data_IF_492699974561
#
_entry.id   IF_492699974561
#
_cell.length_a   1.000
_cell.length_b   1.000
_cell.length_c   1.000
_cell.angle_alpha   90.00
_cell.angle_beta   90.00
_cell.angle_gamma   90.00
#
_symmetry.space_group_name_H-M   'P 1'
#
loop_
_entity.id
_entity.type
_entity.pdbx_description
1 polymer ?
#
# COMPACT_ATOMS: atom_id res chain seq x y z
N UNK A 1 -1.14 12.97 19.42
CA UNK A 1 -1.00 11.45 19.27
C UNK A 1 -1.47 11.26 17.49
N UNK A 2 -0.43 11.06 17.10
CA UNK A 2 -0.46 10.39 15.66
C UNK A 2 -1.86 9.70 15.36
N UNK A 3 -2.19 9.56 14.32
CA UNK A 3 -2.95 8.88 14.07
C UNK A 3 -2.98 7.88 12.91
N UNK A 4 -3.18 6.50 12.70
CA UNK A 4 -2.78 6.00 11.17
C UNK A 4 -4.40 5.11 10.69
N UNK A 5 -4.77 5.69 8.99
CA UNK A 5 -5.69 4.84 8.37
C UNK A 5 -5.04 4.03 7.87
N UNK A 6 -5.89 2.71 8.04
CA UNK A 6 -5.22 1.75 7.39
C UNK A 6 -6.21 1.46 6.57
N UNK A 7 -5.64 1.41 5.02
CA UNK A 7 -6.32 1.28 4.05
C UNK A 7 -6.79 -0.30 3.45
N UNK A 8 -7.83 -0.84 3.31
CA UNK A 8 -8.01 -1.79 3.21
C UNK A 8 -8.44 -2.56 1.71
N UNK A 9 -8.12 -2.39 0.07
CA UNK A 9 -8.73 -2.12 -0.56
C UNK A 9 -9.01 -4.21 -0.92
N UNK A 10 -10.35 -4.38 -1.31
CA UNK A 10 -11.14 -5.86 -1.02
C UNK A 10 -11.34 -5.93 -2.63
N UNK A 11 -11.05 -7.47 -3.29
CA UNK A 11 -12.41 -7.76 -4.69
C UNK A 11 -12.28 -9.27 -4.56
N UNK A 12 -13.22 -10.26 -4.27
CA UNK A 12 -13.06 -11.29 -4.19
C UNK A 12 -11.99 -11.85 -3.20
N UNK A 13 -12.06 -11.81 -2.35
CA UNK A 13 -10.90 -12.37 -1.02
C UNK A 13 -11.77 -12.80 0.17
N UNK A 14 -13.00 -13.59 0.07
CA UNK A 14 -13.49 -14.46 0.43
C UNK A 14 -12.54 -15.54 1.50
N UNK A 15 -11.70 -16.07 1.11
CA UNK A 15 -11.20 -16.77 1.46
C UNK A 15 -9.93 -16.28 2.86
N UNK A 16 -9.47 -14.85 2.38
CA UNK A 16 -8.61 -14.57 2.83
C UNK A 16 -9.08 -12.75 3.57
N UNK A 17 -9.81 -12.40 3.24
CA UNK A 17 -10.44 -11.07 4.04
C UNK A 17 -10.50 -10.90 5.74
N UNK A 18 -11.22 -12.24 6.32
CA UNK A 18 -11.65 -12.01 7.46
C UNK A 18 -10.30 -13.00 8.14
N UNK A 19 -9.34 -13.70 8.08
CA UNK A 19 -8.18 -13.82 8.54
C UNK A 19 -7.44 -12.71 8.77
N UNK A 20 -7.22 -12.12 7.54
CA UNK A 20 -6.47 -10.75 7.49
C UNK A 20 -6.36 -9.89 8.34
N UNK A 21 -8.26 -9.18 8.92
CA UNK A 21 -8.62 -8.12 9.14
C UNK A 21 -8.82 -8.25 11.03
N UNK A 22 -8.46 -9.99 11.11
CA UNK A 22 -8.07 -10.38 13.05
C UNK A 22 -6.98 -10.23 12.83
N UNK A 23 -5.82 -10.27 11.83
CA UNK A 23 -4.47 -10.28 11.93
C UNK A 23 -3.83 -8.54 11.97
N UNK A 24 -5.12 -7.80 11.52
CA UNK A 24 -4.92 -6.25 11.35
C UNK A 24 -5.29 -6.18 12.66
N UNK A 25 -6.23 -6.45 13.19
CA UNK A 25 -6.72 -6.07 14.54
C UNK A 25 -5.67 -6.40 15.77
N UNK A 26 -5.41 -8.10 16.05
CA UNK A 26 -4.61 -7.93 16.63
C UNK A 26 -3.22 -6.97 16.69
N UNK A 27 -2.51 -7.50 15.68
CA UNK A 27 -1.52 -6.07 15.32
C UNK A 27 -1.50 -4.86 15.64
N UNK A 28 -2.82 -4.00 15.60
CA UNK A 28 -2.68 -2.85 16.04
C UNK A 28 -3.21 -2.62 17.64
N UNK A 29 -3.77 -3.56 18.04
CA UNK A 29 -4.24 -3.82 19.66
C UNK A 29 -3.02 -4.13 20.12
N UNK A 30 -1.86 -4.67 19.89
CA UNK A 30 -0.60 -5.02 20.63
C UNK A 30 0.51 -3.60 20.82
N UNK A 31 0.22 -2.44 19.21
CA UNK A 31 0.58 -1.30 19.21
C UNK A 31 -0.46 -0.18 20.09
N UNK A 32 0.19 -0.10 21.24
CA UNK A 32 -0.78 0.72 22.21
C UNK A 32 -0.47 2.30 21.48
N UNK A 33 0.00 2.99 20.65
CA UNK A 33 0.38 4.05 19.95
C UNK A 33 0.79 3.69 18.80
N UNK A 34 0.69 4.25 17.80
CA UNK A 34 -0.49 4.94 17.82
C UNK A 34 -2.37 5.11 17.65
N UNK A 35 -3.09 5.93 17.25
CA UNK A 35 -4.70 5.54 17.15
C UNK A 35 -3.94 4.94 15.84
N UNK A 36 -5.11 3.80 15.75
CA UNK A 36 -5.19 3.09 14.09
C UNK A 36 -6.94 3.62 13.67
N UNK A 37 -7.17 3.63 12.33
CA UNK A 37 -8.49 3.53 11.92
C UNK A 37 -8.43 2.73 10.71
N UNK A 38 -8.86 1.74 10.81
CA UNK A 38 -9.00 0.66 9.41
C UNK A 38 -10.20 0.71 8.59
N UNK A 39 -9.99 1.27 7.90
CA UNK A 39 -10.98 1.28 6.07
C UNK A 39 -11.28 0.48 5.23
N UNK A 40 -11.56 -0.51 5.51
CA UNK A 40 -11.68 -1.48 4.30
C UNK A 40 -12.88 -1.39 3.08
N UNK A 41 -12.55 -1.08 1.58
CA UNK A 41 -12.90 -0.86 0.81
C UNK A 41 -13.33 -2.27 -0.36
N UNK A 42 -14.49 -2.53 -0.01
CA UNK A 42 -15.20 -3.62 -0.94
C UNK A 42 -15.21 -2.85 -2.70
N UNK A 43 -14.38 -3.39 -3.44
CA UNK A 43 -14.43 -3.06 -4.85
C UNK A 43 -15.45 -4.00 -5.61
N UNK A 44 -16.80 -3.93 -5.18
CA UNK A 44 -17.66 -4.83 -5.87
C UNK A 44 -17.74 -5.90 -6.05
N UNK A 45 -17.22 -6.96 -5.21
CA UNK A 45 -16.65 -7.88 -4.80
C UNK A 45 -18.41 -9.28 -5.42
N UNK A 46 -17.98 -9.62 -5.95
CA UNK A 46 -18.90 -10.73 -6.86
C UNK A 46 -18.80 -12.31 -5.96
N UNK A 47 -18.09 -12.47 -4.64
CA UNK A 47 -18.18 -13.56 -4.24
C UNK A 47 -18.70 -13.40 -2.61
N UNK A 48 -18.46 -14.21 -2.07
CA UNK A 48 -18.96 -14.09 -0.52
C UNK A 48 -18.25 -12.97 0.54
N UNK A 49 -17.15 -12.24 0.41
CA UNK A 49 -16.45 -10.91 0.48
C UNK A 49 -17.44 -10.02 1.32
N UNK A 50 -18.39 -9.61 0.85
CA UNK A 50 -19.37 -8.65 1.40
C UNK A 50 -19.43 -8.71 2.16
N UNK A 51 -20.52 -10.00 2.34
CA UNK A 51 -21.29 -10.62 3.10
C UNK A 51 -20.27 -11.03 4.33
N UNK A 52 -19.12 -11.70 4.27
CA UNK A 52 -18.38 -12.13 5.36
C UNK A 52 -17.90 -10.25 6.41
N UNK A 53 -17.86 -9.55 5.25
CA UNK A 53 -17.34 -8.33 5.76
C UNK A 53 -18.51 -7.39 6.57
N UNK A 54 -19.90 -7.56 6.01
CA UNK A 54 -21.15 -7.00 7.11
C UNK A 54 -21.23 -8.03 7.73
N UNK A 55 -20.85 -9.33 7.94
CA UNK A 55 -20.96 -10.35 9.41
C UNK A 55 -20.53 -9.83 10.40
N UNK A 56 -18.78 -9.33 10.23
CA UNK A 56 -17.92 -9.14 11.12
C UNK A 56 -17.13 -7.85 11.24
N UNK A 57 -18.41 -6.59 11.72
CA UNK A 57 -18.15 -5.35 11.58
C UNK A 57 -17.32 -4.97 12.76
N UNK A 58 -16.86 -5.85 14.10
CA UNK A 58 -16.06 -5.41 14.89
C UNK A 58 -14.46 -5.15 14.11
N UNK A 59 -13.84 -5.92 13.40
CA UNK A 59 -12.47 -5.84 12.62
C UNK A 59 -12.10 -4.91 11.96
N UNK A 60 -13.48 -3.46 11.95
CA UNK A 60 -12.83 -2.50 11.30
C UNK A 60 -13.76 -1.31 11.76
N UNK A 61 -13.53 -0.16 10.97
CA UNK A 61 -13.70 1.10 11.64
C UNK A 61 -14.93 1.76 10.84
N UNK A 62 -14.44 1.32 9.62
CA UNK A 62 -15.44 1.64 7.58
C UNK A 62 -15.19 0.92 6.95
N UNK A 63 -16.65 0.76 6.24
CA UNK A 63 -16.97 -0.52 4.92
C UNK A 63 -17.55 0.50 4.41
N UNK A 64 -16.70 0.86 3.37
CA UNK A 64 -17.00 1.17 1.84
C UNK A 64 -17.13 0.49 0.87
N UNK A 65 -18.38 0.33 0.43
CA UNK A 65 -19.26 -1.33 -0.49
C UNK A 65 -19.28 -0.36 -1.27
N UNK A 66 -18.52 -0.68 -2.77
CA UNK A 66 -19.09 -0.13 -4.47
C UNK A 66 -20.14 -1.77 -4.70
N UNK A 67 -20.73 -0.34 -5.72
CA UNK A 67 -21.66 -1.40 -6.54
C UNK A 67 -20.94 -2.21 -8.12
N UNK A 68 -19.63 -1.38 -8.27
CA UNK A 68 -19.08 -1.47 -9.08
C UNK A 68 -18.00 -1.92 -9.09
N UNK A 69 -16.78 -2.84 -9.98
CA UNK A 69 -15.47 -2.78 -9.65
C UNK A 69 -14.67 -1.48 -10.39
N UNK A 70 -13.99 -0.74 -9.27
CA UNK A 70 -13.12 0.34 -9.99
C UNK A 70 -11.61 0.45 -10.33
N UNK A 71 -11.47 -1.12 -9.46
CA UNK A 71 -10.47 -2.00 -9.73
C UNK A 71 -9.20 -1.01 -8.53
N UNK A 72 -7.70 -1.94 -7.89
CA UNK A 72 -7.20 -1.56 -6.62
C UNK A 72 -7.19 0.22 -6.24
N UNK A 73 -6.61 0.84 -7.61
CA UNK A 73 -6.41 2.34 -7.77
C UNK A 73 -7.68 3.22 -7.21
N UNK A 74 -8.61 2.28 -8.11
CA UNK A 74 -10.39 3.35 -7.40
C UNK A 74 -10.65 2.64 -5.99
N UNK A 75 -10.61 1.33 -5.83
CA UNK A 75 -10.56 1.37 -4.16
C UNK A 75 -9.86 2.05 -3.15
N UNK A 76 -8.53 2.16 -3.79
CA UNK A 76 -7.41 2.80 -2.97
C UNK A 76 -7.87 4.75 -2.89
N UNK A 77 -8.34 5.10 -3.55
CA UNK A 77 -8.81 6.49 -3.76
C UNK A 77 -10.31 6.86 -3.21
N UNK A 78 -11.28 6.04 -2.78
CA UNK A 78 -12.21 5.97 -1.86
C UNK A 78 -12.00 5.54 -0.53
N UNK A 79 -10.78 4.66 -0.40
CA UNK A 79 -10.26 4.83 1.10
C UNK A 79 -9.65 5.66 1.44
N UNK A 80 -8.88 6.60 0.67
CA UNK A 80 -7.98 7.82 0.94
C UNK A 80 -9.24 9.33 1.09
N UNK A 81 -10.18 9.25 0.27
CA UNK A 81 -10.84 9.99 0.65
C UNK A 81 -11.83 9.86 2.32
N UNK A 82 -12.30 9.05 2.76
CA UNK A 82 -12.45 8.80 3.95
C UNK A 82 -11.28 8.72 4.94
N UNK A 83 -10.24 8.37 4.67
CA UNK A 83 -9.47 9.01 5.61
C UNK A 83 -8.75 9.96 6.68
N UNK A 84 -9.05 9.96 8.19
CA UNK A 84 -9.25 10.96 9.20
C UNK A 84 -7.51 10.82 9.54
N UNK A 85 -6.55 10.23 9.27
CA UNK A 85 -5.28 9.83 9.67
C UNK A 85 -4.44 10.66 9.60
N UNK A 86 -3.54 11.13 10.34
CA UNK A 86 -2.59 11.87 9.90
C UNK A 86 -1.38 10.98 9.15
N UNK A 87 -1.39 10.07 9.07
CA UNK A 87 -0.84 8.96 8.05
C UNK A 87 -1.44 8.02 7.39
N UNK A 88 -1.67 7.67 6.68
CA UNK A 88 -2.13 6.14 5.64
C UNK A 88 -0.86 5.03 5.22
N UNK A 89 -1.66 3.84 5.46
CA UNK A 89 -0.56 2.74 5.11
C UNK A 89 -2.15 1.72 4.26
N UNK A 90 -1.07 1.34 3.67
CA UNK A 90 -1.72 0.97 2.38
C UNK A 90 -1.76 -1.04 2.98
N UNK A 91 -3.08 -1.87 3.28
CA UNK A 91 -2.78 -3.18 3.19
C UNK A 91 -3.26 -3.84 2.39
N UNK A 92 -3.08 -4.89 1.62
CA UNK A 92 -3.34 -5.64 0.79
C UNK A 92 -4.56 -6.69 1.53
N UNK A 93 -5.59 -7.09 0.79
CA UNK A 93 -6.44 -8.25 1.63
C UNK A 93 -6.07 -10.04 1.28
N UNK A 94 -4.80 -9.55 0.80
CA UNK A 94 -4.58 -10.89 -0.05
C UNK A 94 -3.17 -12.34 1.12
N UNK A 95 -2.79 -11.75 2.66
CA UNK A 95 -2.40 -12.28 3.46
C UNK A 95 -0.95 -12.48 2.92
N UNK A 96 -0.46 -11.60 1.78
CA UNK A 96 0.77 -11.45 1.05
C UNK A 96 1.78 -11.06 2.40
N UNK A 97 1.08 -9.60 2.87
CA UNK A 97 2.50 -9.15 4.06
C UNK A 97 1.61 -9.37 5.55
N UNK A 98 2.16 -9.05 6.41
CA UNK A 98 1.93 -9.80 7.71
C UNK A 98 1.66 -8.32 8.33
N UNK A 99 0.66 -8.29 9.02
CA UNK A 99 0.41 -6.99 10.13
C UNK A 99 1.04 -6.83 11.30
N UNK A 100 2.00 -8.05 11.39
CA UNK A 100 3.11 -7.71 12.85
C UNK A 100 4.53 -7.25 12.49
N UNK A 101 4.68 -6.86 10.55
CA UNK A 101 5.68 -6.30 10.51
C UNK A 101 4.89 -4.35 10.92
N UNK A 102 4.00 -4.14 10.92
CA UNK A 102 3.56 -2.30 11.43
C UNK A 102 4.51 -1.38 12.21
N UNK A 103 4.94 -2.60 13.53
CA UNK A 103 5.69 -1.77 14.33
C UNK A 103 7.26 -1.48 13.97
N UNK A 104 7.81 -2.25 12.58
CA UNK A 104 8.88 -1.61 11.91
C UNK A 104 8.88 -0.53 11.63
N UNK A 105 7.24 -0.79 10.23
CA UNK A 105 6.73 0.72 9.91
C UNK A 105 6.69 1.98 10.24
N UNK A 106 6.45 1.72 11.89
CA UNK A 106 5.59 3.07 12.64
C UNK A 106 7.18 3.23 13.28
N UNK A 107 8.03 2.55 13.41
CA UNK A 107 9.16 2.67 14.45
C UNK A 107 9.68 4.08 14.07
N UNK A 108 10.30 4.54 12.73
CA UNK A 108 10.27 5.29 12.27
C UNK A 108 9.93 6.83 12.17
N UNK A 109 8.38 6.53 12.20
CA UNK A 109 7.45 7.55 12.38
C UNK A 109 7.46 8.44 13.66
N UNK A 110 7.66 7.34 14.63
CA UNK A 110 7.49 7.74 15.77
C UNK A 110 8.61 8.12 16.55
N UNK A 111 9.94 7.43 16.78
CA UNK A 111 11.45 7.86 16.58
C UNK A 111 12.42 8.70 16.18
N UNK A 112 11.59 9.11 14.61
CA UNK A 112 12.55 9.51 13.79
C UNK A 112 12.21 10.61 12.81
N UNK A 113 11.21 10.80 13.02
CA UNK A 113 10.26 11.84 12.70
C UNK A 113 9.86 11.57 10.68
N UNK A 114 10.06 10.11 10.29
CA UNK A 114 9.57 9.62 9.17
C UNK A 114 8.43 10.28 8.54
N UNK A 115 8.06 10.73 7.07
CA UNK A 115 7.23 11.41 6.48
C UNK A 115 6.41 10.29 5.87
N UNK A 116 7.67 9.16 5.00
CA UNK A 116 7.63 8.38 4.42
C UNK A 116 8.14 7.01 5.10
N UNK A 117 7.65 6.08 5.04
CA UNK A 117 8.17 4.45 5.31
C UNK A 117 7.78 3.50 4.69
N UNK A 118 8.70 2.91 3.58
CA UNK A 118 8.74 1.72 2.73
C UNK A 118 9.17 0.73 3.58
N UNK A 119 8.34 -0.68 3.10
CA UNK A 119 8.43 -1.48 3.24
C UNK A 119 9.07 -2.32 2.22
N UNK A 120 10.27 -2.80 2.53
CA UNK A 120 11.30 -3.75 1.60
C UNK A 120 10.98 -4.87 1.40
N UNK A 121 11.12 -5.94 0.47
CA UNK A 121 10.76 -7.05 0.28
C UNK A 121 12.16 -7.63 0.11
N UNK A 122 12.75 -6.40 -0.11
CA UNK A 122 14.66 -7.18 -1.20
C UNK A 122 15.87 -6.59 0.29
N UNK A 123 15.12 -5.54 1.32
CA UNK A 123 16.52 -5.46 2.69
C UNK A 123 16.15 -6.71 3.50
N UNK A 124 17.03 -7.71 3.42
CA UNK A 124 17.47 -8.35 4.45
C UNK A 124 16.43 -9.19 5.01
N UNK A 125 15.08 -9.49 4.58
CA UNK A 125 13.57 -9.94 5.18
C UNK A 125 14.27 -11.09 6.11
N UNK A 126 13.61 -11.42 6.91
CA UNK A 126 13.67 -12.64 7.89
C UNK A 126 13.62 -14.05 6.77
N UNK A 127 12.54 -14.40 6.13
CA UNK A 127 12.50 -14.89 5.44
C UNK A 127 11.74 -14.46 3.96
N UNK A 128 12.23 -15.07 2.68
CA UNK A 128 11.72 -14.96 1.50
C UNK A 128 11.82 -15.80 0.81
N UNK A 129 10.26 -15.81 0.54
CA UNK A 129 9.53 -17.07 -0.29
C UNK A 129 10.45 -16.72 -2.32
N UNK A 130 11.35 -17.96 -2.47
CA UNK A 130 12.06 -17.39 -3.60
C UNK A 130 11.05 -18.07 -4.58
N UNK A 131 11.04 -16.52 -5.83
CA UNK A 131 10.36 -16.33 -6.96
C UNK A 131 11.14 -16.41 -8.28
N UNK A 132 10.18 -16.04 -9.04
CA UNK A 132 10.40 -15.77 -10.32
C UNK A 132 11.07 -14.51 -10.34
N UNK A 133 12.58 -14.82 -11.24
CA UNK A 133 13.26 -13.71 -11.43
C UNK A 133 13.59 -13.04 -12.25
N UNK A 134 12.40 -12.80 -13.19
CA UNK A 134 11.44 -12.06 -14.12
C UNK A 134 11.18 -10.96 -13.23
N UNK A 135 10.42 -11.19 -12.36
CA UNK A 135 9.42 -10.23 -11.85
C UNK A 135 9.81 -9.79 -10.74
N UNK A 136 11.27 -10.35 -10.17
CA UNK A 136 12.45 -9.45 -9.71
C UNK A 136 13.07 -8.55 -10.13
N UNK A 137 13.22 -8.61 -11.61
CA UNK A 137 14.34 -8.01 -12.66
C UNK A 137 12.84 -6.88 -12.66
N UNK A 138 12.14 -6.62 -13.15
CA UNK A 138 10.78 -5.91 -13.71
C UNK A 138 10.90 -4.87 -12.15
N UNK A 139 10.22 -5.53 -11.12
CA UNK A 139 10.66 -4.56 -9.82
C UNK A 139 11.91 -3.56 -9.70
N UNK A 140 13.12 -4.30 -10.07
CA UNK A 140 14.21 -3.55 -9.84
C UNK A 140 14.57 -2.32 -10.88
N UNK A 141 14.24 -2.70 -11.67
CA UNK A 141 14.41 -1.99 -13.33
C UNK A 141 12.95 -0.42 -12.84
N UNK A 142 11.70 -0.99 -12.00
CA UNK A 142 10.84 -0.27 -11.60
C UNK A 142 11.15 0.79 -10.88
N UNK A 143 11.72 0.31 -9.41
CA UNK A 143 12.60 1.07 -8.65
C UNK A 143 14.10 1.52 -9.04
N UNK A 144 14.73 1.22 -10.13
CA UNK A 144 16.04 1.98 -10.78
C UNK A 144 15.59 3.40 -11.50
N UNK A 145 13.94 3.43 -11.99
CA UNK A 145 14.04 4.46 -12.62
C UNK A 145 12.98 5.43 -11.58
N UNK A 146 12.45 4.98 -10.34
CA UNK A 146 12.24 5.90 -9.68
C UNK A 146 13.01 6.61 -8.95
N UNK A 147 14.52 5.97 -8.15
CA UNK A 147 15.42 6.44 -7.90
C UNK A 147 16.54 8.02 -8.69
N UNK A 148 16.17 7.07 -9.61
CA UNK A 148 16.62 8.09 -10.48
C UNK A 148 16.39 9.17 -11.22
N UNK A 149 14.91 9.23 -10.90
CA UNK A 149 13.69 10.18 -11.18
C UNK A 149 13.47 11.48 -10.07
N UNK A 150 13.48 10.27 -8.76
CA UNK A 150 13.77 11.70 -7.36
C UNK A 150 14.75 11.31 -6.62
N UNK A 151 15.69 11.02 -7.22
CA UNK A 151 17.19 11.27 -5.89
C UNK A 151 16.70 10.72 -4.99
N UNK A 152 16.45 9.49 -5.38
CA UNK A 152 16.70 8.00 -3.47
C UNK A 152 17.34 6.77 -3.89
N UNK A 153 17.06 6.18 -2.92
CA UNK A 153 18.12 4.86 -2.96
C UNK A 153 16.93 3.98 -2.34
N UNK A 154 15.80 3.71 -2.55
CA UNK A 154 14.78 2.75 -2.22
C UNK A 154 15.24 1.62 -2.96
N UNK A 155 15.15 0.31 -2.22
CA UNK A 155 15.19 -1.17 -2.50
C UNK A 155 13.91 -1.56 -3.60
N UNK A 156 13.01 -1.20 -2.80
CA UNK A 156 11.21 -1.41 -3.45
C UNK A 156 10.24 -0.77 -3.20
N UNK A 157 10.19 0.01 -4.61
CA UNK A 157 8.88 0.88 -4.30
C UNK A 157 7.49 0.06 -4.94
N UNK A 158 7.65 -0.97 -4.89
CA UNK A 158 6.60 -1.84 -5.50
C UNK A 158 5.77 -2.40 -4.39
N UNK A 159 6.42 -2.38 -3.44
CA UNK A 159 5.97 -3.30 -2.31
C UNK A 159 4.36 -2.10 -1.92
N UNK A 160 3.31 -3.46 -1.45
CA UNK A 160 2.17 -2.82 -1.03
C UNK A 160 2.43 -1.72 0.58
N UNK A 161 3.15 -2.09 1.31
CA UNK A 161 3.61 -1.46 2.54
C UNK A 161 3.87 -0.11 2.27
N UNK A 162 3.13 1.23 2.06
CA UNK A 162 3.57 2.42 2.19
C UNK A 162 3.40 2.76 3.76
N UNK A 163 3.98 3.32 4.04
CA UNK A 163 3.57 4.15 5.19
C UNK A 163 3.78 5.66 5.07
N UNK A 164 2.98 7.00 4.93
CA UNK A 164 2.96 7.91 4.24
C UNK A 164 2.58 8.99 4.79
N UNK A 165 2.79 10.51 5.52
CA UNK A 165 2.33 11.56 6.37
C UNK A 165 1.40 12.19 5.09
N UNK A 166 -0.02 12.22 5.26
CA UNK A 166 -1.20 11.81 4.81
C UNK A 166 -1.48 13.49 3.88
N UNK A 167 -0.51 14.50 4.43
CA UNK A 167 -1.11 16.25 4.08
C UNK A 167 0.08 16.29 2.85
N UNK A 168 1.58 15.08 2.39
CA UNK A 168 1.87 14.98 1.60
C UNK A 168 1.35 15.04 -0.02
N UNK A 169 0.42 13.90 0.22
CA UNK A 169 -0.42 13.86 -1.14
C UNK A 169 -2.14 14.10 -1.02
N UNK A 170 -2.45 15.60 -1.64
CA UNK A 170 -3.79 15.32 -1.25
C UNK A 170 -4.60 14.91 -2.63
N UNK A 171 -5.44 14.23 -2.12
CA UNK A 171 -6.36 13.15 -2.41
C UNK A 171 -6.38 13.86 -4.38
N UNK A 172 -7.33 15.19 -4.42
CA UNK A 172 -7.06 15.57 -5.77
C UNK A 172 -5.81 15.85 -6.56
N UNK A 173 -4.88 15.39 -6.23
CA UNK A 173 -3.24 15.33 -6.97
C UNK A 173 -3.32 14.13 -7.67
N UNK A 174 -3.90 12.70 -7.41
CA UNK A 174 -3.95 11.86 -7.72
C UNK A 174 -5.22 11.31 -8.94
N UNK A 175 -4.51 11.24 -10.13
CA UNK A 175 -4.94 10.98 -11.39
C UNK A 175 -5.10 9.52 -11.80
N UNK A 176 -3.97 8.67 -11.57
CA UNK A 176 -4.53 7.06 -11.87
C UNK A 176 -5.45 6.21 -11.02
N UNK A 177 -6.02 5.42 -11.43
CA UNK A 177 -6.72 4.39 -10.70
C UNK A 177 -6.43 3.18 -10.76
N UNK A 178 -5.24 2.73 -11.06
CA UNK A 178 -4.88 1.19 -11.28
C UNK A 178 -4.09 0.66 -10.68
N UNK A 179 -2.84 0.13 -10.92
CA UNK A 179 -1.63 -0.49 -10.69
C UNK A 179 -0.33 0.32 -10.08
N UNK A 180 -0.73 1.56 -11.33
CA UNK A 180 0.43 2.12 -11.50
C UNK A 180 0.42 3.63 -10.23
N UNK A 181 -0.72 3.69 -9.62
CA UNK A 181 -1.37 4.80 -8.73
C UNK A 181 -0.61 4.63 -7.18
N UNK A 182 0.03 3.57 -7.33
CA UNK A 182 1.37 3.17 -5.70
C UNK A 182 2.28 3.95 -5.99
N UNK A 183 3.07 4.14 -7.96
CA UNK A 183 4.16 4.53 -7.73
C UNK A 183 3.77 6.39 -7.93
N UNK A 184 2.67 6.70 -8.65
CA UNK A 184 1.99 7.88 -8.98
C UNK A 184 2.02 8.91 -6.87
N UNK A 185 1.42 7.57 -6.04
CA UNK A 185 1.38 8.49 -4.79
C UNK A 185 2.97 8.67 -4.05
N UNK A 186 3.62 7.49 -4.37
CA UNK A 186 5.12 7.55 -3.94
C UNK A 186 6.05 8.97 -4.05
N UNK A 187 5.54 8.86 -5.60
CA UNK A 187 6.13 10.11 -6.62
C UNK A 187 5.88 11.47 -5.78
N UNK A 188 4.46 11.63 -5.83
CA UNK A 188 4.12 13.01 -5.56
C UNK A 188 4.24 12.62 -3.91
N UNK A 189 4.69 11.86 -3.03
CA UNK A 189 5.04 12.19 -1.78
C UNK A 189 6.40 12.20 -1.24
N UNK A 190 7.35 11.90 -2.04
CA UNK A 190 8.82 12.06 -2.16
C UNK A 190 9.35 13.43 -2.51
N UNK A 191 8.51 14.15 -3.55
CA UNK A 191 8.38 15.61 -3.40
C UNK A 191 8.41 16.41 -2.75
N UNK A 192 7.60 16.12 -1.70
CA UNK A 192 7.56 17.06 -0.25
C UNK A 192 8.16 16.38 0.77
N UNK A 193 8.07 15.31 0.94
CA UNK A 193 9.35 14.80 2.52
C UNK A 193 10.70 14.79 2.42
N UNK A 194 10.70 15.52 3.52
CA UNK A 194 12.36 15.38 3.83
C UNK A 194 12.75 14.72 4.93
N UNK A 195 12.23 13.33 5.57
CA UNK A 195 12.40 12.08 6.09
C UNK A 195 11.72 10.99 5.34
N UNK A 196 12.40 10.76 4.83
CA UNK A 196 12.35 8.84 4.45
C UNK A 196 13.12 7.36 4.92
N UNK A 197 12.83 6.80 5.24
CA UNK A 197 13.18 5.42 5.85
C UNK A 197 12.56 4.51 4.78
N UNK A 198 13.38 3.03 4.68
CA UNK A 198 13.26 1.87 4.24
C UNK A 198 13.14 0.82 5.19
N UNK A 199 12.07 0.01 5.41
CA UNK A 199 12.20 -1.37 6.57
C UNK A 199 11.86 -2.60 6.18
N UNK A 200 12.65 -3.38 6.32
CA UNK A 200 12.59 -4.83 6.13
C UNK A 200 10.83 -5.09 6.36
N UNK A 201 10.24 -6.29 5.50
CA UNK A 201 9.31 -6.73 5.64
C UNK A 201 8.66 -7.86 5.07
N UNK A 202 8.22 -8.88 5.78
CA UNK A 202 8.04 -9.99 5.27
C UNK A 202 6.85 -9.99 4.55
N UNK A 203 7.02 -11.34 3.20
CA UNK A 203 6.71 -11.52 2.53
C UNK A 203 6.31 -13.10 1.67
N UNK A 204 4.78 -13.14 1.54
CA UNK A 204 4.66 -14.47 1.07
C UNK A 204 3.80 -14.78 -0.20
N UNK A 205 4.51 -14.09 -1.25
CA UNK A 205 3.84 -14.04 -2.74
C UNK A 205 3.24 -15.24 -2.98
N UNK A 206 2.40 -15.00 -3.33
CA UNK A 206 1.28 -16.05 -4.53
C UNK A 206 1.78 -16.36 -5.50
N UNK A 207 1.73 -17.48 -6.19
CA UNK A 207 2.04 -18.47 -7.78
C UNK A 207 0.83 -17.92 -8.41
N UNK A 208 1.07 -17.86 -9.37
CA UNK A 208 0.23 -17.60 -10.68
C UNK A 208 -1.12 -18.66 -10.34
N UNK A 209 -0.73 -19.81 -9.87
CA UNK A 209 -2.06 -21.02 -9.65
C UNK A 209 -3.29 -20.47 -8.47
N UNK A 210 -2.35 -19.35 -7.54
CA UNK A 210 -2.85 -19.17 -6.29
C UNK A 210 -3.38 -17.34 -6.57
N UNK A 211 -3.62 -17.62 -8.07
CA UNK A 211 -4.27 -15.85 -8.22
C UNK A 211 -3.62 -14.77 -8.09
N UNK A 212 -2.14 -14.55 -8.81
CA UNK A 212 -1.34 -13.71 -9.15
C UNK A 212 -1.71 -12.61 -9.89
N UNK A 213 -2.20 -11.29 -9.80
CA UNK A 213 -3.28 -10.63 -10.99
C UNK A 213 -2.50 -10.01 -11.74
N UNK A 214 -0.65 -9.31 -11.48
CA UNK A 214 0.29 -8.68 -12.08
C UNK A 214 0.24 -8.97 -13.66
N UNK A 215 0.60 -8.55 -14.70
CA UNK A 215 0.86 -8.79 -15.80
C UNK A 215 2.50 -8.22 -16.42
N UNK A 216 3.17 -8.93 -17.17
CA UNK A 216 4.83 -7.87 -17.69
C UNK A 216 4.21 -6.96 -17.80
N UNK A 217 2.79 -6.26 -19.04
CA UNK A 217 2.66 -5.50 -19.65
C UNK A 217 2.63 -3.92 -18.62
N UNK A 218 1.93 -4.20 -17.15
CA UNK A 218 1.77 -3.49 -16.85
C UNK A 218 3.30 -2.57 -16.26
N UNK A 219 4.11 -2.97 -16.61
CA UNK A 219 5.88 -1.83 -16.03
C UNK A 219 5.89 -0.90 -17.07
N UNK A 220 5.22 -0.77 -18.38
CA UNK A 220 4.97 0.00 -19.49
C UNK A 220 4.57 1.80 -19.02
N UNK A 221 2.82 1.09 -18.44
CA UNK A 221 2.02 2.27 -17.52
C UNK A 221 2.66 2.91 -16.42
N UNK A 222 3.43 2.01 -15.98
CA UNK A 222 4.19 2.14 -14.49
C UNK A 222 4.97 3.16 -14.88
N UNK A 223 6.17 2.91 -15.63
CA UNK A 223 6.57 3.88 -16.53
C UNK A 223 7.02 5.38 -16.66
N UNK A 224 5.51 5.31 -17.45
CA UNK A 224 5.29 6.46 -18.31
C UNK A 224 4.26 6.88 -17.00
N UNK A 225 3.84 6.27 -15.77
CA UNK A 225 3.31 7.36 -14.83
C UNK A 225 4.29 8.14 -13.77
N UNK A 226 5.95 7.37 -13.77
CA UNK A 226 6.82 7.68 -13.11
C UNK A 226 7.41 9.26 -13.62
N UNK A 227 7.41 9.07 -15.06
CA UNK A 227 8.00 10.02 -15.58
C UNK A 227 7.03 11.19 -15.65
N UNK A 228 5.68 10.85 -16.26
CA UNK A 228 4.87 11.92 -16.23
C UNK A 228 4.99 12.96 -14.74
N UNK A 229 4.79 11.91 -13.78
CA UNK A 229 4.18 12.43 -12.17
C UNK A 229 5.58 13.89 -12.34
N UNK A 230 6.75 12.91 -12.61
CA UNK A 230 8.28 13.77 -12.14
C UNK A 230 8.20 15.13 -12.95
N UNK A 231 7.46 14.87 -14.32
CA UNK A 231 7.25 16.43 -15.06
C UNK A 231 6.63 17.23 -14.31
N UNK A 232 5.28 17.12 -13.98
CA UNK A 232 4.10 17.69 -13.23
C UNK A 232 4.78 18.13 -11.98
N UNK A 233 5.27 17.73 -11.33
CA UNK A 233 5.83 18.53 -10.19
C UNK A 233 7.06 19.46 -10.05
N UNK A 234 7.99 19.43 -11.50
CA UNK A 234 8.85 20.17 -11.93
C UNK A 234 8.32 21.55 -12.65
N UNK A 235 7.03 21.21 -13.03
CA UNK A 235 6.19 22.66 -13.82
C UNK A 235 5.42 23.63 -12.52
N UNK A 236 4.94 22.65 -11.94
CA UNK A 236 4.24 23.18 -10.94
C UNK A 236 5.04 23.65 -9.67
N UNK A 237 6.17 23.77 -9.85
CA UNK A 237 7.54 24.93 -8.93
C UNK A 237 7.43 25.96 -9.15
#
# INVERSE_FOLDING_TARGET
>A
MKKISIIVPAHNEEQTIVPLLQAVRSATEELSIPLFEVIVVDDGSNDTTRALLLAAPELYDHLIALDDQHGKGGAVLKGLQRATGDFVLFQDADLEYDPRDYAALIEPVMGHGAQIVMGSRFIAPRMTRVFYFWHKMGNRLITLLFNLLNNTTFTDIYSCYLLYQRSLVPVESIRTRSWEQHGEILSLAVGKAKVLYEVPVSYRGRSYAEGKKIRPSDIFRVFYVLILTRLRRVLDR
#
